data_IF_136930592563
#
_entry.id   IF_136930592563
#
_cell.length_a   1.000
_cell.length_b   1.000
_cell.length_c   1.000
_cell.angle_alpha   90.00
_cell.angle_beta   90.00
_cell.angle_gamma   90.00
#
_symmetry.space_group_name_H-M   'P 1'
#
loop_
_entity.id
_entity.type
_entity.pdbx_description
1 polymer ?
#
# COMPACT_ATOMS: atom_id res chain seq x y z
N UNK A 1 29.95 59.58 -52.72
CA UNK A 1 30.86 58.83 -52.07
C UNK A 1 30.56 59.38 -50.49
N UNK A 2 30.67 58.33 -49.85
CA UNK A 2 29.92 58.33 -48.48
C UNK A 2 28.67 59.14 -47.67
N UNK A 3 27.62 58.66 -47.46
CA UNK A 3 26.48 59.47 -46.10
C UNK A 3 25.94 58.12 -45.79
N UNK A 4 26.26 57.92 -44.25
CA UNK A 4 25.11 57.33 -43.32
C UNK A 4 24.68 55.57 -43.37
N UNK A 5 25.95 55.09 -42.92
CA UNK A 5 25.26 53.65 -42.38
C UNK A 5 23.59 54.05 -41.18
N UNK A 6 23.00 53.48 -41.28
CA UNK A 6 21.55 53.21 -40.89
C UNK A 6 20.93 51.75 -40.19
N UNK A 7 21.37 51.36 -38.76
CA UNK A 7 20.81 50.49 -38.19
C UNK A 7 19.38 50.12 -38.66
N UNK A 8 18.94 48.35 -38.73
CA UNK A 8 17.84 48.30 -38.44
C UNK A 8 18.16 46.93 -37.67
N UNK A 9 18.69 46.71 -36.51
CA UNK A 9 18.96 45.38 -35.57
C UNK A 9 17.29 45.01 -34.77
N UNK A 10 16.57 44.41 -35.86
CA UNK A 10 15.41 43.86 -35.02
C UNK A 10 15.79 43.07 -34.19
N UNK A 11 15.99 42.73 -32.68
CA UNK A 11 16.20 42.28 -31.96
C UNK A 11 15.15 41.10 -31.66
N UNK A 12 16.20 40.05 -32.19
CA UNK A 12 15.41 38.59 -31.82
C UNK A 12 16.59 38.06 -30.67
N UNK A 13 15.86 38.52 -29.43
CA UNK A 13 15.80 38.15 -27.85
C UNK A 13 15.76 36.66 -27.99
N UNK A 14 16.45 35.94 -28.77
CA UNK A 14 17.41 34.66 -28.82
C UNK A 14 17.43 34.09 -27.21
N UNK A 15 16.33 33.80 -26.92
CA UNK A 15 15.98 32.92 -25.34
C UNK A 15 16.77 31.80 -25.63
N UNK A 16 18.10 31.81 -24.75
CA UNK A 16 18.95 30.53 -24.69
C UNK A 16 18.04 29.17 -24.08
N UNK A 17 17.50 28.64 -24.37
CA UNK A 17 17.43 27.29 -23.57
C UNK A 17 18.45 26.86 -24.07
N UNK A 18 19.35 26.39 -23.21
CA UNK A 18 20.74 25.64 -22.87
C UNK A 18 19.78 24.53 -22.36
N UNK A 19 19.71 23.12 -23.78
CA UNK A 19 18.82 22.36 -23.37
C UNK A 19 19.97 21.68 -22.47
N UNK A 20 20.14 21.46 -21.03
CA UNK A 20 20.85 20.58 -20.65
C UNK A 20 20.63 18.98 -20.98
N UNK A 21 21.40 18.39 -21.59
CA UNK A 21 21.31 16.82 -21.48
C UNK A 21 21.40 16.09 -20.36
N UNK A 22 20.57 15.99 -19.42
CA UNK A 22 21.13 14.79 -18.41
C UNK A 22 20.50 13.57 -18.59
N UNK A 23 22.01 12.73 -18.93
CA UNK A 23 21.65 11.18 -18.47
C UNK A 23 21.61 10.65 -17.39
N UNK A 24 20.39 10.36 -17.44
CA UNK A 24 20.31 9.07 -15.59
C UNK A 24 20.51 8.27 -16.21
N UNK A 25 21.54 7.14 -15.21
CA UNK A 25 21.69 5.43 -15.59
C UNK A 25 20.54 4.82 -14.86
N UNK A 26 19.95 3.75 -15.83
CA UNK A 26 19.04 2.82 -15.56
C UNK A 26 19.32 2.54 -14.04
N UNK A 27 18.52 2.11 -13.00
CA UNK A 27 18.50 2.14 -11.32
C UNK A 27 17.48 0.55 -11.67
N UNK A 28 18.15 0.18 -10.62
CA UNK A 28 17.27 -1.41 -10.01
C UNK A 28 17.01 -1.17 -8.48
N UNK A 29 15.44 -1.66 -8.61
CA UNK A 29 14.85 -1.01 -7.51
C UNK A 29 14.33 -2.54 -6.38
N UNK A 30 14.72 -3.17 -5.76
CA UNK A 30 14.36 -3.97 -5.20
C UNK A 30 13.47 -3.97 -4.26
N UNK A 31 12.04 -4.41 -3.92
CA UNK A 31 11.27 -4.04 -3.38
C UNK A 31 10.73 -5.49 -2.69
N UNK A 32 11.17 -5.71 -1.52
CA UNK A 32 10.52 -7.24 -0.38
C UNK A 32 9.15 -7.59 -0.29
N UNK A 33 8.78 -9.12 -0.41
CA UNK A 33 7.42 -9.18 -0.12
C UNK A 33 7.01 -8.55 1.25
N UNK A 34 5.95 -8.21 1.05
CA UNK A 34 4.94 -8.13 2.42
C UNK A 34 3.86 -9.23 2.73
N UNK A 35 4.33 -10.32 2.94
CA UNK A 35 2.91 -11.10 2.85
C UNK A 35 2.14 -11.26 4.15
N UNK A 36 1.50 -10.49 4.87
CA UNK A 36 0.74 -9.92 5.66
C UNK A 36 -0.33 -11.79 5.78
N UNK A 37 -1.01 -11.72 4.88
CA UNK A 37 -1.68 -12.85 4.73
C UNK A 37 -1.42 -14.13 4.84
N UNK A 38 -0.15 -14.42 4.85
CA UNK A 38 0.46 -15.64 5.12
C UNK A 38 0.91 -16.17 6.27
N UNK A 39 1.43 -15.06 7.17
CA UNK A 39 1.51 -14.50 8.55
C UNK A 39 0.52 -14.66 9.60
N UNK A 40 -0.60 -14.74 9.27
CA UNK A 40 -1.88 -14.47 9.64
C UNK A 40 -2.39 -16.05 9.65
N UNK A 41 -2.45 -16.72 8.24
CA UNK A 41 -2.77 -18.31 8.09
C UNK A 41 -2.12 -18.90 9.31
N UNK A 42 -0.64 -18.85 9.28
CA UNK A 42 0.53 -19.65 10.04
C UNK A 42 -0.13 -19.32 11.81
N UNK A 43 -0.41 -18.32 11.56
CA UNK A 43 -0.49 -17.80 13.42
C UNK A 43 -2.04 -18.08 14.14
N UNK A 44 -3.24 -18.18 12.95
CA UNK A 44 -4.28 -18.30 13.23
C UNK A 44 -4.61 -20.09 13.09
N UNK A 45 -4.55 -20.59 11.95
CA UNK A 45 -5.49 -21.84 11.50
C UNK A 45 -5.43 -22.98 12.66
N UNK A 46 -4.76 -23.14 13.43
CA UNK A 46 -4.53 -24.28 13.89
C UNK A 46 -5.99 -24.46 15.04
N UNK A 47 -6.22 -23.00 15.60
CA UNK A 47 -7.34 -23.37 16.70
C UNK A 47 -8.78 -22.78 15.87
N UNK A 48 -9.08 -23.01 14.18
CA UNK A 48 -10.23 -22.25 13.76
C UNK A 48 -11.42 -23.39 14.07
N UNK A 49 -11.15 -24.89 13.70
CA UNK A 49 -11.58 -25.98 14.19
C UNK A 49 -12.25 -26.06 15.22
N UNK A 50 -11.58 -25.68 16.55
CA UNK A 50 -11.82 -26.24 17.83
C UNK A 50 -12.73 -24.69 18.37
N UNK A 51 -12.70 -23.22 17.57
CA UNK A 51 -13.44 -22.22 17.55
C UNK A 51 -14.97 -22.30 17.21
N UNK A 52 -15.01 -22.99 16.07
CA UNK A 52 -15.93 -23.50 14.87
C UNK A 52 -16.67 -24.78 16.37
N UNK A 53 -16.11 -24.85 16.58
CA UNK A 53 -17.01 -26.29 17.52
C UNK A 53 -17.27 -25.78 18.77
N UNK A 54 -16.89 -24.51 19.71
CA UNK A 54 -17.59 -23.99 20.36
C UNK A 54 -18.52 -23.29 20.12
N UNK A 55 -18.52 -22.27 18.87
CA UNK A 55 -19.32 -21.52 18.42
C UNK A 55 -20.57 -22.74 18.27
N UNK A 56 -20.30 -23.44 17.39
CA UNK A 56 -21.38 -24.43 17.21
C UNK A 56 -22.23 -25.07 18.46
N UNK A 57 -21.80 -25.19 19.49
CA UNK A 57 -22.29 -25.37 20.92
C UNK A 57 -23.15 -24.17 21.08
N UNK A 58 -22.52 -23.50 21.34
CA UNK A 58 -22.86 -21.58 21.45
C UNK A 58 -24.42 -21.27 20.85
N UNK A 59 -24.42 -21.71 19.90
CA UNK A 59 -25.64 -21.34 19.03
C UNK A 59 -26.37 -21.99 18.56
N UNK A 60 -26.90 -22.93 19.11
CA UNK A 60 -27.65 -23.91 19.32
C UNK A 60 -27.59 -24.26 17.71
N UNK A 61 -26.43 -24.89 17.14
CA UNK A 61 -26.27 -25.42 15.58
C UNK A 61 -26.93 -24.64 14.87
N UNK A 62 -27.21 -23.23 15.11
CA UNK A 62 -27.43 -22.54 13.48
C UNK A 62 -26.41 -21.87 12.83
N UNK A 63 -26.41 -22.69 11.78
CA UNK A 63 -24.79 -22.35 11.28
C UNK A 63 -24.71 -21.28 10.19
N UNK A 64 -25.76 -20.96 9.86
CA UNK A 64 -25.46 -19.40 8.82
C UNK A 64 -25.22 -18.56 10.24
N UNK A 65 -25.58 -18.46 11.70
CA UNK A 65 -25.01 -17.38 12.29
C UNK A 65 -23.43 -17.84 12.65
N UNK A 66 -23.16 -18.76 12.96
CA UNK A 66 -21.91 -19.65 13.23
C UNK A 66 -20.82 -19.09 12.35
N UNK A 67 -21.09 -19.19 10.88
CA UNK A 67 -20.37 -18.59 10.13
C UNK A 67 -20.04 -17.51 9.54
N UNK A 68 -21.23 -16.49 10.39
CA UNK A 68 -20.65 -15.34 10.69
C UNK A 68 -20.09 -14.80 11.32
N UNK A 69 -20.42 -15.50 12.69
CA UNK A 69 -19.21 -15.19 13.67
C UNK A 69 -18.09 -15.42 13.55
N UNK A 70 -17.63 -16.70 13.06
CA UNK A 70 -16.44 -17.09 13.08
C UNK A 70 -15.57 -16.27 11.21
N UNK A 71 -16.47 -15.71 10.61
CA UNK A 71 -15.72 -14.94 9.54
C UNK A 71 -15.83 -13.82 9.95
N UNK A 72 -15.89 -13.20 10.75
CA UNK A 72 -15.89 -11.76 11.62
C UNK A 72 -14.81 -11.88 12.40
N UNK A 73 -14.36 -12.91 13.21
CA UNK A 73 -13.08 -13.49 13.75
C UNK A 73 -12.23 -13.72 12.98
N UNK A 74 -12.43 -14.14 11.79
CA UNK A 74 -10.63 -14.14 11.06
C UNK A 74 -10.69 -12.76 9.76
N UNK A 75 -11.91 -12.11 9.84
CA UNK A 75 -11.58 -11.07 9.13
C UNK A 75 -10.98 -9.80 10.40
N UNK A 76 -11.16 -10.17 11.54
CA UNK A 76 -10.26 -8.92 12.65
C UNK A 76 -9.07 -9.54 13.25
N UNK A 77 -8.68 -11.33 12.54
CA UNK A 77 -7.76 -11.48 12.84
C UNK A 77 -6.58 -11.06 11.59
N UNK A 78 -7.12 -10.80 10.62
CA UNK A 78 -6.34 -10.37 8.99
C UNK A 78 -5.95 -8.74 9.20
N UNK A 79 -7.19 -7.92 9.73
CA UNK A 79 -7.16 -6.24 10.27
C UNK A 79 -5.59 -6.37 11.46
N UNK A 80 -5.90 -7.11 12.20
CA UNK A 80 -4.49 -7.34 13.36
C UNK A 80 -3.17 -7.71 12.59
N UNK A 81 -2.90 -8.83 11.95
CA UNK A 81 -1.79 -8.97 11.03
C UNK A 81 -1.29 -8.27 9.91
N UNK A 82 -2.50 -6.82 9.78
CA UNK A 82 -1.40 -5.46 8.59
C UNK A 82 -1.05 -5.06 9.82
N UNK A 83 -2.37 -4.91 10.52
CA UNK A 83 -1.46 -3.74 11.63
C UNK A 83 -0.11 -4.35 12.07
N UNK A 84 0.22 -5.10 12.30
CA UNK A 84 1.56 -5.70 13.32
C UNK A 84 2.72 -6.11 12.24
N UNK A 85 2.69 -5.62 11.02
CA UNK A 85 3.08 -6.06 9.69
C UNK A 85 4.55 -5.21 9.97
N UNK A 86 5.60 -5.23 10.25
CA UNK A 86 6.41 -4.13 10.85
C UNK A 86 7.72 -4.28 10.00
N UNK A 87 8.10 -4.96 9.22
CA UNK A 87 9.06 -5.98 8.38
C UNK A 87 8.72 -6.50 7.15
N UNK A 88 9.48 -5.74 6.29
CA UNK A 88 10.58 -4.96 6.11
C UNK A 88 10.07 -3.99 6.18
N UNK A 89 10.87 -2.77 6.57
CA UNK A 89 10.20 -1.24 7.03
C UNK A 89 10.30 -0.91 5.52
N UNK A 90 9.30 0.46 5.35
CA UNK A 90 9.41 1.53 4.18
C UNK A 90 11.17 2.27 3.94
N UNK A 91 11.22 1.94 2.76
CA UNK A 91 12.14 3.05 2.30
C UNK A 91 12.51 4.42 2.76
N UNK A 92 13.54 4.33 2.84
CA UNK A 92 13.92 6.14 3.83
C UNK A 92 12.90 7.25 3.10
N UNK A 93 12.91 7.16 2.19
CA UNK A 93 12.40 8.03 0.68
C UNK A 93 10.56 8.22 1.29
N UNK A 94 10.36 6.92 1.05
CA UNK A 94 8.77 6.56 1.68
C UNK A 94 8.71 7.01 2.83
N UNK A 95 9.09 7.17 4.11
CA UNK A 95 9.27 7.58 5.24
C UNK A 95 9.10 8.50 5.29
N UNK A 96 10.42 9.56 4.81
CA UNK A 96 10.33 11.07 4.48
C UNK A 96 9.21 11.45 4.00
N UNK A 97 8.38 11.00 2.91
CA UNK A 97 7.60 11.11 2.03
C UNK A 97 5.74 11.36 2.68
N UNK A 98 6.11 10.27 3.85
CA UNK A 98 4.94 9.58 4.68
C UNK A 98 4.56 10.17 5.83
N UNK A 99 5.94 10.65 6.48
CA UNK A 99 6.09 11.36 8.11
C UNK A 99 5.74 9.62 9.20
N UNK A 100 5.95 8.84 8.42
CA UNK A 100 5.92 7.80 9.46
C UNK A 100 5.94 6.00 8.42
N UNK A 101 6.72 5.11 9.81
CA UNK A 101 7.43 3.82 9.10
C UNK A 101 5.85 3.08 9.71
N UNK A 102 4.68 3.08 7.92
CA UNK A 102 3.89 2.05 8.44
C UNK A 102 3.98 1.23 6.97
N UNK A 103 5.12 -0.43 6.83
CA UNK A 103 4.38 -0.67 5.74
C UNK A 103 3.26 -1.02 4.91
N UNK A 104 2.45 -0.97 5.55
CA UNK A 104 0.73 -1.50 5.16
C UNK A 104 0.09 -0.72 5.75
N UNK A 105 0.06 0.68 5.95
CA UNK A 105 -0.87 0.99 6.09
C UNK A 105 -0.33 2.90 6.32
N UNK A 106 -1.65 3.21 5.00
CA UNK A 106 -1.36 5.12 4.61
C UNK A 106 -2.44 5.37 4.83
N UNK A 107 -3.31 5.56 3.72
CA UNK A 107 -4.83 5.87 4.25
C UNK A 107 -5.50 5.24 4.80
N UNK A 108 -4.93 4.15 6.09
CA UNK A 108 -5.81 2.85 6.21
C UNK A 108 -7.06 2.48 5.30
N UNK A 109 -7.53 2.55 4.32
CA UNK A 109 -8.49 2.20 3.14
C UNK A 109 -8.32 0.24 2.87
N UNK A 110 -6.89 0.17 3.27
CA UNK A 110 -7.25 -1.50 2.88
C UNK A 110 -7.60 -1.91 4.34
N UNK A 111 -7.40 -1.75 5.45
CA UNK A 111 -7.67 -2.16 6.83
C UNK A 111 -9.06 -1.54 6.68
N UNK A 112 -9.33 -1.10 5.91
CA UNK A 112 -10.99 -0.45 6.44
C UNK A 112 -11.69 -1.38 5.48
N UNK A 113 -11.39 -2.03 4.65
CA UNK A 113 -11.81 -2.61 3.29
C UNK A 113 -12.19 -4.31 3.69
N UNK A 114 -11.92 -4.44 4.21
CA UNK A 114 -11.79 -6.06 5.25
C UNK A 114 -13.17 -5.95 5.65
N UNK A 115 -13.76 -6.63 5.03
CA UNK A 115 -14.96 -7.26 4.95
C UNK A 115 -15.07 -8.81 5.05
N UNK A 116 -16.16 -9.70 5.72
CA UNK A 116 -16.49 -11.14 5.31
C UNK A 116 -17.29 -11.18 5.04
N UNK A 117 -18.43 -12.42 4.32
CA UNK A 117 -19.69 -12.53 3.41
C UNK A 117 -19.90 -14.20 3.45
N UNK A 118 -21.18 -14.43 4.20
CA UNK A 118 -21.85 -15.56 4.09
C UNK A 118 -22.92 -15.52 3.32
N UNK A 119 -22.84 -16.34 2.07
CA UNK A 119 -23.79 -16.35 1.14
C UNK A 119 -24.79 -17.35 1.42
N UNK A 120 -26.14 -16.63 1.93
CA UNK A 120 -27.72 -17.60 2.35
C UNK A 120 -28.41 -18.18 0.76
#
# INVERSE_FOLDING_TARGET
MLLVSSVCESSQTAVRIDTKVVTVPAYTVTIPPRPFFRTMIANEHDHWGDDLGKILVANDYDVPHLLDQLGESIAGALVQSIRDFKEPPNARSTVATKGFDDPLVDSSTMVNSVTHRVAQ
#
